data_IF_723133153000
#
_entry.id   IF_723133153000
#
_cell.length_a   1.000
_cell.length_b   1.000
_cell.length_c   1.000
_cell.angle_alpha   90.00
_cell.angle_beta   90.00
_cell.angle_gamma   90.00
#
_symmetry.space_group_name_H-M   'P 1'
#
loop_
_entity.id
_entity.type
_entity.pdbx_description
1 polymer ?
#
# COMPACT_ATOMS: atom_id res chain seq x y z
N UNK A 1 7.71 4.87 -0.90
CA UNK A 1 7.82 5.71 0.75
C UNK A 1 9.31 6.38 0.78
N UNK A 2 9.56 7.50 0.81
CA UNK A 2 10.88 7.70 0.75
C UNK A 2 11.07 8.10 2.40
N UNK A 3 12.24 8.67 3.14
CA UNK A 3 12.29 9.48 4.10
C UNK A 3 12.28 10.48 4.01
N UNK A 4 11.69 11.11 3.07
CA UNK A 4 11.29 12.72 2.62
C UNK A 4 9.94 12.76 3.39
N UNK A 5 9.35 13.25 4.37
CA UNK A 5 8.58 13.76 5.13
C UNK A 5 7.45 14.01 3.70
N UNK A 6 5.85 13.20 4.51
CA UNK A 6 4.92 14.32 3.88
C UNK A 6 4.30 15.36 4.81
N UNK A 7 4.50 16.43 4.04
CA UNK A 7 4.63 17.57 5.17
C UNK A 7 2.81 18.08 5.17
N UNK A 8 2.08 17.83 6.34
CA UNK A 8 1.01 17.87 6.71
C UNK A 8 0.91 19.70 7.56
N UNK A 9 -0.13 20.13 7.52
CA UNK A 9 -0.31 21.10 8.99
C UNK A 9 -0.23 21.08 9.81
N UNK A 10 0.61 21.40 11.35
CA UNK A 10 0.38 21.03 12.60
C UNK A 10 -0.34 22.45 13.25
N UNK A 11 -0.13 22.15 14.35
CA UNK A 11 -0.38 23.19 15.14
C UNK A 11 0.78 23.37 15.74
N UNK A 12 1.36 24.92 16.29
CA UNK A 12 2.25 24.82 17.16
C UNK A 12 1.64 26.28 17.72
N UNK A 13 2.97 26.94 19.24
CA UNK A 13 2.21 27.72 19.75
C UNK A 13 2.55 29.07 18.81
N UNK A 14 1.92 30.28 19.18
CA UNK A 14 1.89 31.39 18.55
C UNK A 14 3.78 31.99 18.16
N UNK A 15 3.62 32.51 16.77
CA UNK A 15 5.15 32.99 16.51
C UNK A 15 6.24 31.61 16.37
N UNK A 16 6.07 30.59 16.73
CA UNK A 16 6.59 29.19 16.74
C UNK A 16 6.37 29.03 15.25
N UNK A 17 7.05 28.53 14.33
CA UNK A 17 7.01 27.59 13.09
C UNK A 17 7.68 26.80 13.50
N UNK A 18 7.39 25.21 13.36
CA UNK A 18 7.78 24.10 13.36
C UNK A 18 8.98 23.87 12.18
N UNK A 19 9.80 23.82 12.43
CA UNK A 19 10.85 23.17 11.32
C UNK A 19 11.32 21.68 11.45
N UNK A 20 11.02 21.39 9.87
CA UNK A 20 11.25 19.71 9.58
C UNK A 20 12.36 19.58 9.30
N UNK A 21 13.33 18.81 9.78
CA UNK A 21 14.70 18.55 9.38
C UNK A 21 14.69 16.92 9.25
N UNK A 22 15.02 17.34 7.74
CA UNK A 22 15.35 15.16 7.15
C UNK A 22 16.16 15.36 6.41
N UNK A 23 16.81 13.91 6.11
CA UNK A 23 18.04 13.79 5.60
C UNK A 23 17.48 13.56 4.09
N UNK A 24 18.34 13.87 3.00
CA UNK A 24 18.05 14.09 1.32
C UNK A 24 18.59 12.65 1.50
N UNK A 25 17.83 11.67 0.85
CA UNK A 25 18.52 10.44 0.25
C UNK A 25 17.28 10.02 -0.80
N UNK A 26 17.51 9.37 -1.81
CA UNK A 26 16.73 8.78 -2.58
C UNK A 26 16.70 6.97 -2.74
N UNK A 27 16.94 6.67 -1.41
CA UNK A 27 16.80 5.21 -1.11
C UNK A 27 14.70 5.43 -0.68
N UNK A 28 14.55 4.13 -0.52
CA UNK A 28 12.72 4.03 -0.52
C UNK A 28 12.28 3.18 -0.44
N UNK A 29 10.71 2.87 0.46
CA UNK A 29 9.80 1.85 0.17
C UNK A 29 9.33 1.75 -0.69
N UNK A 30 8.87 0.60 -0.77
CA UNK A 30 7.57 0.07 -2.12
C UNK A 30 6.87 -0.51 -1.12
N UNK A 31 5.51 -0.59 -0.75
CA UNK A 31 4.16 -1.14 -0.39
C UNK A 31 3.34 -1.77 -1.15
N UNK A 32 3.21 -2.99 -1.45
CA UNK A 32 2.12 -3.40 -1.89
C UNK A 32 1.21 -4.34 -0.94
N UNK A 33 -0.32 -4.57 -1.26
CA UNK A 33 -1.20 -4.79 -0.35
C UNK A 33 -2.48 -4.75 -0.99
N UNK A 34 -3.39 -5.91 -0.69
CA UNK A 34 -4.26 -6.75 -1.00
C UNK A 34 -5.59 -6.48 -0.25
N UNK A 35 -6.27 -5.54 -0.24
CA UNK A 35 -7.64 -4.82 0.62
C UNK A 35 -8.88 -5.52 0.05
N UNK A 36 -9.51 -6.36 0.87
CA UNK A 36 -10.85 -7.23 0.98
C UNK A 36 -11.75 -6.05 2.44
N UNK A 37 -12.55 -6.65 2.30
CA UNK A 37 -13.46 -5.88 3.03
C UNK A 37 -13.88 -5.69 4.17
N UNK A 38 -12.98 -6.37 4.91
CA UNK A 38 -12.48 -6.45 6.56
C UNK A 38 -11.32 -6.29 6.99
N UNK A 39 -10.56 -6.80 5.83
CA UNK A 39 -8.87 -6.83 6.11
C UNK A 39 -8.05 -6.31 4.69
N UNK A 40 -6.96 -6.27 5.33
CA UNK A 40 -5.93 -6.26 4.13
C UNK A 40 -4.53 -7.13 4.83
N UNK A 41 -3.98 -7.40 3.70
CA UNK A 41 -2.08 -8.15 3.34
C UNK A 41 -1.38 -6.96 3.18
N UNK A 42 -0.04 -6.98 3.64
CA UNK A 42 1.13 -6.44 3.08
C UNK A 42 2.17 -6.66 3.44
N UNK A 43 3.08 -6.14 2.20
CA UNK A 43 4.32 -6.56 2.26
C UNK A 43 4.89 -5.00 1.51
N UNK A 44 6.36 -5.04 2.30
CA UNK A 44 6.72 -3.69 2.37
C UNK A 44 8.40 -4.51 1.89
N UNK A 45 8.74 -3.64 0.59
CA UNK A 45 9.85 -4.02 0.49
C UNK A 45 11.10 -2.85 0.01
N UNK A 46 12.47 -2.68 0.09
CA UNK A 46 13.39 -1.72 -0.03
C UNK A 46 13.77 -1.73 -1.32
N UNK A 47 13.35 -0.88 -1.57
CA UNK A 47 13.23 -0.04 -3.68
C UNK A 47 12.19 -0.25 -4.39
N UNK A 48 12.05 -0.34 -5.73
CA UNK A 48 10.93 -0.88 -6.00
C UNK A 48 10.60 -2.22 -6.44
N UNK A 49 9.31 -2.63 -5.94
CA UNK A 49 8.74 -3.86 -6.61
C UNK A 49 8.76 -3.87 -8.08
N UNK A 50 9.30 -5.44 -8.31
CA UNK A 50 9.31 -5.91 -9.59
C UNK A 50 8.18 -7.14 -9.44
N UNK A 51 7.95 -7.62 -10.93
CA UNK A 51 7.11 -8.55 -11.60
C UNK A 51 7.38 -9.96 -10.52
N UNK A 52 8.68 -10.22 -9.74
CA UNK A 52 8.62 -11.26 -9.28
C UNK A 52 8.07 -11.05 -7.82
N UNK A 53 8.22 -10.13 -7.22
CA UNK A 53 7.76 -9.96 -5.68
C UNK A 53 6.19 -9.64 -5.94
N UNK A 54 5.40 -9.31 -6.70
CA UNK A 54 4.09 -9.63 -7.34
C UNK A 54 4.00 -11.11 -7.36
N UNK A 55 4.08 -12.09 -7.71
CA UNK A 55 3.97 -13.05 -7.64
C UNK A 55 4.34 -14.04 -6.02
N UNK A 56 5.38 -13.12 -5.78
CA UNK A 56 5.43 -14.03 -4.30
C UNK A 56 4.32 -13.43 -3.11
N UNK A 57 3.96 -12.34 -3.60
CA UNK A 57 2.60 -12.01 -3.04
C UNK A 57 1.24 -12.28 -2.95
N UNK A 58 1.23 -12.73 -4.59
CA UNK A 58 0.07 -13.43 -4.79
C UNK A 58 -0.22 -14.99 -4.02
N UNK A 59 1.21 -15.79 -4.17
CA UNK A 59 1.24 -16.70 -3.36
C UNK A 59 0.93 -16.75 -2.08
N UNK A 60 1.28 -15.62 -1.67
CA UNK A 60 1.23 -15.48 0.08
C UNK A 60 -0.88 -15.12 0.10
N UNK A 61 -1.42 -14.50 -0.84
CA UNK A 61 -2.33 -14.25 -0.66
C UNK A 61 -3.42 -15.97 -0.83
N UNK A 62 -2.91 -16.26 -1.75
CA UNK A 62 -3.77 -17.57 -1.87
C UNK A 62 -3.21 -18.82 -0.91
N UNK A 63 -2.17 -18.76 -0.61
CA UNK A 63 -1.67 -19.33 0.98
C UNK A 63 -1.95 -19.20 2.33
N UNK A 64 -2.61 -17.54 2.64
CA UNK A 64 -3.27 -16.74 3.65
C UNK A 64 -4.61 -17.52 3.91
N UNK A 65 -5.61 -16.89 2.58
CA UNK A 65 -6.92 -16.71 2.39
C UNK A 65 -7.13 -18.53 2.42
N UNK A 66 -6.58 -19.07 1.11
CA UNK A 66 -7.75 -20.45 1.67
C UNK A 66 -8.73 -20.70 0.55
N UNK A 67 -8.76 -19.76 -0.34
CA UNK A 67 -10.35 -19.95 -1.34
C UNK A 67 -9.94 -19.09 -2.11
N UNK A 68 -10.79 -19.18 -3.25
CA UNK A 68 -10.77 -18.61 -4.62
C UNK A 68 -10.54 -17.21 -4.22
N UNK A 69 -9.83 -16.66 -4.96
CA UNK A 69 -9.41 -15.30 -5.27
C UNK A 69 -9.64 -14.37 -6.53
N UNK A 70 -10.79 -13.35 -6.58
CA UNK A 70 -10.67 -12.33 -7.58
C UNK A 70 -9.59 -11.14 -7.22
N UNK A 71 -8.56 -11.21 -7.90
CA UNK A 71 -7.75 -9.96 -7.76
C UNK A 71 -8.03 -8.63 -8.59
N UNK A 72 -8.08 -7.48 -8.09
CA UNK A 72 -8.91 -6.45 -9.26
C UNK A 72 -7.83 -6.10 -8.81
N UNK A 73 -6.87 -5.33 -10.05
CA UNK A 73 -5.56 -4.43 -10.14
C UNK A 73 -5.61 -3.13 -11.03
N UNK A 74 -4.98 -2.31 -10.70
CA UNK A 74 -4.67 -1.47 -11.96
C UNK A 74 -3.94 -1.74 -13.04
N UNK A 75 -3.65 -0.71 -14.06
CA UNK A 75 -3.14 -0.89 -15.46
C UNK A 75 -1.89 -1.16 -15.29
N UNK A 76 -0.72 -1.08 -14.18
CA UNK A 76 0.71 -1.27 -14.22
C UNK A 76 1.19 -2.60 -15.27
N UNK A 77 2.20 -1.91 -16.30
CA UNK A 77 2.71 -2.93 -17.02
C UNK A 77 3.22 -4.06 -15.90
N UNK A 78 3.75 -3.94 -14.92
CA UNK A 78 4.39 -4.92 -13.91
C UNK A 78 3.11 -6.19 -13.36
N UNK A 79 1.87 -5.68 -13.69
CA UNK A 79 0.36 -6.33 -13.36
C UNK A 79 0.43 -7.24 -14.33
N UNK A 80 0.59 -7.24 -16.01
CA UNK A 80 0.07 -7.48 -16.80
C UNK A 80 1.34 -8.45 -17.29
N UNK A 81 2.84 -8.60 -16.60
CA UNK A 81 4.02 -9.37 -17.08
C UNK A 81 3.61 -10.90 -17.49
N UNK A 82 4.18 -11.62 -18.14
CA UNK A 82 4.25 -12.57 -18.43
C UNK A 82 4.20 -13.96 -17.20
N UNK A 83 5.51 -13.34 -16.15
CA UNK A 83 5.76 -14.22 -15.00
C UNK A 83 3.95 -14.27 -14.16
N UNK A 84 3.37 -13.37 -14.09
CA UNK A 84 2.26 -13.17 -13.47
C UNK A 84 1.10 -13.90 -14.26
N UNK A 85 1.10 -13.84 -15.34
CA UNK A 85 -0.09 -14.38 -16.32
C UNK A 85 0.03 -16.17 -16.29
N UNK A 86 1.44 -16.59 -16.37
CA UNK A 86 2.18 -18.14 -16.27
C UNK A 86 1.68 -18.36 -14.55
N UNK A 87 2.00 -17.65 -13.70
CA UNK A 87 1.63 -18.03 -12.05
C UNK A 87 -0.22 -18.10 -12.25
N UNK A 88 -1.15 -17.51 -13.06
CA UNK A 88 -2.66 -17.07 -12.45
C UNK A 88 -2.83 -18.30 -13.45
N UNK A 89 -2.04 -19.35 -14.65
CA UNK A 89 -2.34 -20.38 -14.95
C UNK A 89 -2.11 -21.43 -15.08
N UNK A 90 -0.90 -21.56 -14.01
CA UNK A 90 -1.16 -22.34 -12.92
C UNK A 90 -1.88 -22.69 -12.07
N UNK A 91 -2.48 -22.15 -11.70
CA UNK A 91 -3.43 -21.83 -10.41
C UNK A 91 -5.20 -22.15 -10.89
N UNK A 92 -5.02 -22.76 -12.27
CA UNK A 92 -6.66 -23.45 -12.59
C UNK A 92 -7.74 -22.80 -12.09
N UNK A 93 -7.82 -21.58 -12.10
CA UNK A 93 -8.60 -20.47 -11.64
C UNK A 93 -8.84 -19.93 -10.60
N UNK A 94 -8.31 -20.98 -9.76
CA UNK A 94 -8.25 -20.63 -8.47
C UNK A 94 -7.91 -19.02 -8.04
N UNK A 95 -7.00 -18.52 -8.92
CA UNK A 95 -6.39 -17.03 -8.97
C UNK A 95 -7.23 -16.29 -10.12
N UNK A 96 -7.95 -15.25 -10.14
CA UNK A 96 -8.23 -14.77 -11.31
C UNK A 96 -8.14 -13.43 -11.11
N UNK A 97 -7.61 -12.33 -12.36
CA UNK A 97 -7.46 -11.43 -11.82
C UNK A 97 -8.63 -10.10 -13.17
N UNK A 98 -8.99 -9.35 -12.74
CA UNK A 98 -9.54 -8.06 -13.63
C UNK A 98 -8.82 -6.58 -13.15
N UNK A 99 -9.12 -5.46 -14.25
CA UNK A 99 -8.17 -4.48 -14.11
C UNK A 99 -9.51 -3.34 -13.96
N UNK A 100 -8.79 -2.51 -13.27
CA UNK A 100 -9.50 -1.22 -13.29
C UNK A 100 -9.58 -0.34 -14.46
N UNK A 101 -10.65 0.58 -14.82
CA UNK A 101 -10.45 1.08 -15.44
C UNK A 101 -9.29 1.83 -15.84
N UNK A 102 -8.72 2.13 -17.62
CA UNK A 102 -7.38 2.84 -17.40
C UNK A 102 -7.59 4.49 -16.61
N UNK A 103 -6.47 4.87 -16.18
CA UNK A 103 -6.66 6.32 -15.35
C UNK A 103 -7.76 6.69 -14.48
N UNK A 104 -7.73 5.31 -13.46
CA UNK A 104 -9.32 5.24 -12.62
C UNK A 104 -8.39 5.16 -11.38
N UNK A 105 -7.65 6.12 -10.88
CA UNK A 105 -7.34 5.73 -9.19
C UNK A 105 -8.36 5.53 -8.32
N UNK A 106 -9.17 6.79 -8.59
CA UNK A 106 -10.07 6.84 -7.30
C UNK A 106 -11.30 5.79 -7.29
N UNK A 107 -11.37 4.50 -8.31
CA UNK A 107 -12.14 3.56 -7.72
C UNK A 107 -11.08 2.14 -6.95
N UNK A 108 -9.70 2.65 -7.04
CA UNK A 108 -9.14 1.98 -6.31
C UNK A 108 -8.87 1.96 -4.70
N UNK A 109 -9.47 1.17 -4.05
CA UNK A 109 -9.67 1.58 -2.29
C UNK A 109 -8.10 1.66 -1.46
N UNK A 110 -7.41 0.99 -2.15
CA UNK A 110 -5.52 0.75 -1.89
C UNK A 110 -4.94 2.56 -2.02
N UNK A 111 -5.55 2.99 -2.90
CA UNK A 111 -5.11 4.61 -2.68
C UNK A 111 -5.33 5.05 -1.87
N UNK A 112 -6.67 5.45 -1.37
CA UNK A 112 -7.29 6.12 0.05
C UNK A 112 -6.37 5.38 1.16
N UNK A 113 -5.62 3.83 1.24
CA UNK A 113 -4.66 3.80 2.51
C UNK A 113 -3.51 4.22 2.23
N UNK A 114 -2.61 3.88 0.90
CA UNK A 114 -1.73 5.05 0.69
C UNK A 114 -1.61 6.89 1.50
N UNK A 115 -2.59 7.24 0.74
CA UNK A 115 -2.98 8.47 1.40
C UNK A 115 -3.18 8.47 3.06
N UNK A 116 -3.96 7.54 3.50
CA UNK A 116 -4.36 8.06 4.89
C UNK A 116 -3.01 7.27 5.71
N UNK A 117 -1.81 6.43 5.03
CA UNK A 117 -0.83 6.41 5.74
C UNK A 117 0.25 7.27 5.55
N UNK A 118 0.06 7.96 4.40
CA UNK A 118 1.33 9.05 4.16
C UNK A 118 0.96 10.77 5.01
N UNK A 119 -0.81 10.69 4.86
CA UNK A 119 -0.96 12.05 4.86
C UNK A 119 -1.39 11.81 6.80
N UNK A 120 -1.76 10.66 7.63
CA UNK A 120 -2.14 10.90 8.56
C UNK A 120 -1.00 9.95 9.73
N UNK A 121 -0.66 8.80 9.54
CA UNK A 121 0.19 7.96 9.94
C UNK A 121 1.27 8.16 10.33
N UNK A 122 1.80 8.70 9.31
CA UNK A 122 3.56 8.67 9.36
C UNK A 122 3.26 10.84 8.45
N UNK A 123 2.35 11.72 8.65
CA UNK A 123 2.36 12.90 8.78
C UNK A 123 3.42 13.43 9.57
N UNK A 124 4.52 14.29 8.78
CA UNK A 124 5.71 14.94 9.48
C UNK A 124 6.61 13.83 10.36
N UNK A 125 6.29 12.67 9.89
CA UNK A 125 7.57 12.04 9.97
C UNK A 125 8.75 12.39 9.35
N UNK A 126 10.14 12.29 10.37
CA UNK A 126 11.01 12.34 9.54
C UNK A 126 12.26 11.13 10.11
N UNK A 127 12.15 10.10 9.53
CA UNK A 127 12.76 8.91 10.24
C UNK A 127 14.16 9.25 9.64
N UNK A 128 15.20 8.81 10.46
CA UNK A 128 16.36 8.99 10.53
C UNK A 128 17.68 7.91 9.53
N UNK A 129 16.75 6.81 9.45
CA UNK A 129 17.25 6.04 8.00
C UNK A 129 15.75 5.19 7.62
N UNK A 130 15.92 4.27 6.83
CA UNK A 130 14.90 3.90 5.77
C UNK A 130 14.57 2.59 6.76
N UNK A 131 15.26 2.00 7.94
CA UNK A 131 15.59 1.25 8.61
C UNK A 131 14.17 1.52 9.66
N UNK A 132 14.39 2.41 10.34
CA UNK A 132 13.52 3.14 10.93
C UNK A 132 11.76 3.37 10.30
N UNK A 133 12.05 3.84 8.73
CA UNK A 133 10.81 4.38 8.45
C UNK A 133 9.70 2.97 7.93
N UNK A 134 10.70 1.62 7.81
CA UNK A 134 10.11 0.28 7.57
C UNK A 134 9.52 -0.01 9.06
N UNK A 135 10.14 0.22 9.78
CA UNK A 135 9.89 0.02 11.61
C UNK A 135 8.06 0.58 11.23
N UNK A 136 8.29 2.01 11.54
CA UNK A 136 7.18 2.86 11.54
C UNK A 136 6.13 2.90 11.11
N UNK A 137 6.39 2.42 9.15
CA UNK A 137 5.07 1.69 8.27
C UNK A 137 4.53 0.94 8.53
N UNK A 138 5.30 -0.30 9.01
CA UNK A 138 4.76 -1.75 9.44
C UNK A 138 4.06 -1.51 10.20
N UNK A 139 4.67 -0.91 11.51
CA UNK A 139 3.79 -0.82 13.06
C UNK A 139 2.67 0.15 12.63
N UNK A 140 1.76 1.19 11.21
CA UNK A 140 1.22 2.02 11.24
C UNK A 140 0.13 0.96 10.65
N UNK A 141 0.53 0.48 9.58
CA UNK A 141 -0.19 -0.73 8.83
C UNK A 141 -0.56 -2.17 9.36
N UNK A 142 -0.12 -2.33 10.20
CA UNK A 142 -0.79 -3.25 11.35
C UNK A 142 -1.79 -2.77 12.34
N UNK A 143 -1.20 -1.32 13.02
CA UNK A 143 -2.41 -0.92 13.59
C UNK A 143 -3.82 -0.46 12.59
N UNK A 144 -3.66 -0.14 11.54
CA UNK A 144 -4.90 0.00 10.72
C UNK A 144 -5.89 -1.11 10.17
N UNK A 145 -4.63 -2.39 10.25
CA UNK A 145 -5.17 -3.88 10.11
C UNK A 145 -6.57 -3.82 11.34
N UNK A 146 -6.24 -3.48 12.29
CA UNK A 146 -7.04 -3.44 13.30
C UNK A 146 -8.62 -2.64 13.86
N UNK A 147 -8.31 -1.91 12.66
CA UNK A 147 -9.23 -0.36 12.75
C UNK A 147 -10.02 -1.08 11.35
N UNK A 148 -11.28 -1.64 11.64
CA UNK A 148 -12.50 -1.71 10.93
C UNK A 148 -13.11 -0.15 10.06
N UNK A 149 -12.91 0.72 11.33
CA UNK A 149 -13.73 2.03 10.48
C UNK A 149 -12.28 2.58 9.57
N UNK A 150 -10.88 2.05 9.23
CA UNK A 150 -9.88 2.84 8.32
C UNK A 150 -10.45 1.93 6.86
N UNK A 151 -10.58 0.71 7.26
CA UNK A 151 -10.98 -0.28 6.04
C UNK A 151 -12.20 0.15 5.48
N UNK A 152 -13.07 0.45 5.96
CA UNK A 152 -14.31 1.08 5.48
C UNK A 152 -14.26 1.86 4.83
N UNK A 153 -13.57 3.26 5.32
CA UNK A 153 -13.59 4.38 4.90
C UNK A 153 -13.05 4.13 3.46
N UNK A 154 -11.71 3.69 3.35
CA UNK A 154 -11.27 3.26 1.90
C UNK A 154 -12.18 2.74 0.94
N UNK A 155 -13.16 2.03 1.22
CA UNK A 155 -14.27 1.76 0.37
C UNK A 155 -15.09 2.59 -0.10
N UNK A 156 -15.79 3.25 0.65
CA UNK A 156 -16.71 4.24 0.72
C UNK A 156 -15.81 5.49 -0.16
N UNK A 157 -14.57 6.16 0.23
CA UNK A 157 -13.74 6.42 -0.85
C UNK A 157 -13.67 6.05 -1.86
N UNK A 158 -13.88 5.16 -2.46
CA UNK A 158 -13.41 4.73 -3.69
C UNK A 158 -15.11 4.34 -4.32
N UNK A 159 -16.25 4.77 -3.74
CA UNK A 159 -17.43 5.18 -4.20
C UNK A 159 -18.15 3.29 -4.59
N UNK A 160 -17.81 2.38 -3.55
CA UNK A 160 -17.72 1.25 -3.70
C UNK A 160 -18.38 0.78 -2.32
N UNK A 161 -18.92 1.24 -1.93
CA UNK A 161 -20.62 1.18 -0.58
C UNK A 161 -21.27 2.25 -0.54
#
# INVERSE_FOLDING_TARGET
MSERPTRVRTWAPKGQTPIIQFHFNWTHISVIAGLSRTNFLFRLHEGSIKKEQHVEFLKALRAHLKRPLLIIWDGLKAHRSKLVREYLDSTDGAVQMAFLPPNSPDLNPVEYLWAWLKRHALANFCPPNLGELNVAARAKLRSAQRRPSIIAACWVQAGLW
#
